data_IF_353270932573
#
_entry.id   IF_353270932573
#
_cell.length_a   1.000
_cell.length_b   1.000
_cell.length_c   1.000
_cell.angle_alpha   90.00
_cell.angle_beta   90.00
_cell.angle_gamma   90.00
#
_symmetry.space_group_name_H-M   'P 1'
#
loop_
_entity.id
_entity.type
_entity.pdbx_description
1 polymer ?
#
# COMPACT_ATOMS: atom_id res chain seq x y z
N UNK A 1 58.80 -13.69 15.96
CA UNK A 1 58.94 -13.86 14.26
C UNK A 1 57.63 -13.11 13.67
N UNK A 2 58.30 -13.04 12.25
CA UNK A 2 57.13 -11.62 11.77
C UNK A 2 56.49 -12.65 10.30
N UNK A 3 54.93 -12.74 10.47
CA UNK A 3 54.46 -13.59 9.72
C UNK A 3 54.99 -12.86 8.27
N UNK A 4 55.34 -13.65 7.51
CA UNK A 4 55.84 -13.61 5.50
C UNK A 4 53.92 -13.34 5.54
N UNK A 5 53.74 -12.02 4.69
CA UNK A 5 52.53 -11.76 3.86
C UNK A 5 52.67 -12.72 3.03
N UNK A 6 51.74 -13.40 2.12
CA UNK A 6 51.32 -14.29 0.88
C UNK A 6 51.19 -13.29 -0.03
N UNK A 7 51.77 -12.69 -0.82
CA UNK A 7 51.52 -11.93 -1.83
C UNK A 7 50.20 -12.61 -2.76
N UNK A 8 49.57 -12.18 -3.15
CA UNK A 8 47.90 -13.34 -3.71
C UNK A 8 48.63 -13.45 -5.25
N UNK A 9 48.49 -14.50 -5.71
CA UNK A 9 48.75 -14.91 -7.42
C UNK A 9 47.50 -14.33 -8.36
N UNK A 10 47.62 -13.75 -9.17
CA UNK A 10 47.12 -12.95 -10.08
C UNK A 10 45.89 -14.20 -10.32
N UNK A 11 46.08 -15.60 -10.35
CA UNK A 11 45.74 -16.83 -10.60
C UNK A 11 44.52 -17.19 -9.95
N UNK A 12 44.76 -17.09 -7.97
CA UNK A 12 43.67 -17.09 -7.09
C UNK A 12 42.95 -16.06 -7.41
N UNK A 13 43.46 -14.83 -7.52
CA UNK A 13 41.90 -13.61 -7.62
C UNK A 13 41.28 -14.61 -8.80
N UNK A 14 41.52 -14.64 -10.00
CA UNK A 14 40.97 -14.57 -10.79
C UNK A 14 40.08 -15.87 -10.98
N UNK A 15 40.34 -16.70 -10.36
CA UNK A 15 39.43 -18.38 -10.30
C UNK A 15 38.66 -17.73 -9.27
N UNK A 16 38.70 -17.38 -7.86
CA UNK A 16 37.79 -16.47 -7.17
C UNK A 16 36.85 -15.86 -7.79
N UNK A 17 37.17 -14.66 -8.83
CA UNK A 17 36.08 -14.02 -9.55
C UNK A 17 35.21 -14.93 -10.49
N UNK A 18 35.60 -16.38 -11.16
CA UNK A 18 35.22 -16.78 -11.96
C UNK A 18 33.37 -17.21 -11.19
N UNK A 19 34.20 -17.95 -9.75
CA UNK A 19 33.08 -18.77 -9.38
C UNK A 19 31.98 -17.95 -8.63
N UNK A 20 32.29 -16.66 -8.24
CA UNK A 20 31.44 -15.80 -7.77
C UNK A 20 30.26 -15.46 -9.02
N UNK A 21 31.15 -14.97 -10.52
CA UNK A 21 29.88 -14.98 -11.60
C UNK A 21 29.54 -15.82 -11.54
N UNK A 22 29.63 -17.42 -11.72
CA UNK A 22 29.14 -18.66 -12.01
C UNK A 22 27.77 -18.42 -10.98
N UNK A 23 28.17 -18.27 -9.28
CA UNK A 23 27.08 -18.31 -9.11
C UNK A 23 26.06 -16.99 -9.02
N UNK A 24 26.74 -15.44 -9.17
CA UNK A 24 25.84 -14.68 -9.83
C UNK A 24 24.63 -15.29 -11.14
N UNK A 25 25.08 -15.83 -12.24
CA UNK A 25 24.73 -16.10 -13.19
C UNK A 25 23.22 -17.09 -13.18
N UNK A 26 23.38 -17.92 -12.03
CA UNK A 26 22.58 -18.59 -11.68
C UNK A 26 20.95 -17.99 -10.71
N UNK A 27 21.88 -17.07 -9.86
CA UNK A 27 20.91 -16.49 -9.22
C UNK A 27 19.87 -15.31 -9.49
N UNK A 28 20.63 -15.05 -10.67
CA UNK A 28 20.26 -13.74 -11.36
C UNK A 28 18.78 -13.36 -11.68
N UNK A 29 18.38 -14.89 -11.96
CA UNK A 29 17.06 -15.53 -13.07
C UNK A 29 15.94 -15.88 -12.09
N UNK A 30 16.75 -16.42 -11.43
CA UNK A 30 15.40 -17.17 -10.40
C UNK A 30 15.39 -15.83 -9.06
N UNK A 31 16.22 -14.50 -9.44
CA UNK A 31 15.39 -13.60 -8.11
C UNK A 31 14.84 -12.84 -8.28
N UNK A 32 14.05 -12.94 -9.86
CA UNK A 32 13.37 -11.88 -10.80
C UNK A 32 11.89 -12.80 -10.62
N UNK A 33 12.09 -13.90 -10.72
CA UNK A 33 10.81 -15.24 -10.41
C UNK A 33 10.09 -14.51 -9.20
N UNK A 34 11.34 -14.56 -8.14
CA UNK A 34 10.84 -14.03 -6.82
C UNK A 34 10.54 -13.25 -6.70
N UNK A 35 11.08 -12.25 -7.11
CA UNK A 35 10.42 -10.98 -6.64
C UNK A 35 8.60 -10.63 -7.32
N UNK A 36 8.83 -11.54 -8.84
CA UNK A 36 7.60 -11.09 -9.56
C UNK A 36 6.48 -11.89 -8.91
N UNK A 37 6.75 -13.28 -8.18
CA UNK A 37 5.59 -13.75 -7.05
C UNK A 37 5.71 -13.21 -6.09
N UNK A 38 6.64 -11.61 -5.51
CA UNK A 38 6.16 -11.56 -4.34
C UNK A 38 5.25 -10.60 -4.62
N UNK A 39 5.20 -9.58 -5.84
CA UNK A 39 4.25 -8.65 -6.26
C UNK A 39 2.75 -9.14 -6.05
N UNK A 40 2.98 -10.31 -6.89
CA UNK A 40 1.34 -10.83 -6.87
C UNK A 40 0.48 -11.72 -5.50
N UNK A 41 1.62 -11.85 -4.77
CA UNK A 41 1.44 -12.35 -3.46
C UNK A 41 1.10 -10.81 -2.76
N UNK A 42 1.69 -10.05 -2.84
CA UNK A 42 1.03 -8.56 -2.05
C UNK A 42 -0.15 -8.27 -3.16
N UNK A 43 -0.18 -7.85 -4.77
CA UNK A 43 -1.44 -7.80 -4.78
C UNK A 43 -2.52 -8.30 -4.04
N UNK A 44 -2.73 -9.67 -4.40
CA UNK A 44 -3.75 -10.54 -3.90
C UNK A 44 -4.05 -10.76 -2.55
N UNK A 45 -2.79 -9.78 -1.39
CA UNK A 45 -3.15 -9.76 -0.46
C UNK A 45 -3.89 -8.60 -0.16
N UNK A 46 -3.87 -7.81 -0.70
CA UNK A 46 -4.00 -6.38 -0.77
C UNK A 46 -5.97 -6.16 -1.45
N UNK A 47 -6.10 -7.05 -2.20
CA UNK A 47 -7.33 -7.26 -3.04
C UNK A 47 -8.09 -8.18 -1.60
N UNK A 48 -7.36 -8.92 -0.96
CA UNK A 48 -7.81 -10.06 -0.09
C UNK A 48 -8.49 -9.14 1.20
N UNK A 49 -7.98 -7.99 1.85
CA UNK A 49 -8.10 -7.17 2.53
C UNK A 49 -8.94 -6.11 2.34
N UNK A 50 -9.39 -5.60 1.22
CA UNK A 50 -10.13 -5.07 0.57
C UNK A 50 -12.23 -5.82 0.73
N UNK A 51 -11.77 -6.47 0.26
CA UNK A 51 -12.93 -7.85 0.09
C UNK A 51 -13.23 -7.54 1.44
N UNK A 52 -12.69 -8.43 2.69
CA UNK A 52 -12.59 -8.67 4.06
C UNK A 52 -13.19 -6.81 4.75
N UNK A 53 -12.73 -5.66 4.22
CA UNK A 53 -13.36 -4.63 5.15
C UNK A 53 -14.65 -4.70 4.23
N UNK A 54 -14.99 -4.52 2.79
CA UNK A 54 -15.88 -4.24 2.47
C UNK A 54 -18.03 -5.37 2.94
N UNK A 55 -16.89 -6.56 2.87
CA UNK A 55 -17.52 -8.08 4.03
C UNK A 55 -18.15 -6.98 5.89
N UNK A 56 -17.34 -6.68 5.84
CA UNK A 56 -17.34 -6.21 7.21
C UNK A 56 -18.33 -4.73 7.72
N UNK A 57 -18.01 -3.83 6.21
CA UNK A 57 -19.04 -2.98 6.38
C UNK A 57 -20.54 -2.97 6.02
N UNK A 58 -20.57 -4.29 5.30
CA UNK A 58 -21.80 -4.59 5.02
C UNK A 58 -22.27 -5.77 6.01
N UNK A 59 -21.68 -5.72 6.87
CA UNK A 59 -22.91 -6.61 8.20
C UNK A 59 -23.25 -5.18 9.26
N UNK A 60 -22.06 -4.66 9.08
CA UNK A 60 -22.30 -3.57 10.16
C UNK A 60 -23.81 -2.64 9.56
N UNK A 61 -23.68 -1.99 8.11
CA UNK A 61 -24.30 -1.45 7.98
C UNK A 61 -25.27 -2.10 6.95
N UNK A 62 -25.61 -2.95 6.56
CA UNK A 62 -27.03 -3.99 6.20
C UNK A 62 -26.70 -3.16 3.76
N UNK A 63 -25.74 -2.32 4.24
CA UNK A 63 -25.54 -2.30 2.36
C UNK A 63 -24.20 -2.10 2.28
N UNK A 64 -23.59 -1.86 0.98
CA UNK A 64 -22.34 -2.14 0.24
C UNK A 64 -22.19 -0.28 0.57
N UNK A 65 -21.04 0.48 0.73
CA UNK A 65 -20.71 1.47 0.84
C UNK A 65 -21.09 2.24 -0.81
N UNK A 66 -21.33 3.70 -0.85
CA UNK A 66 -21.92 4.23 -1.73
C UNK A 66 -20.56 4.88 -2.46
N UNK A 67 -20.57 4.95 -3.74
CA UNK A 67 -19.88 5.32 -4.55
C UNK A 67 -19.23 6.33 -4.37
N UNK A 68 -20.06 7.32 -4.33
CA UNK A 68 -19.78 8.78 -3.72
C UNK A 68 -20.60 9.24 -2.72
N UNK A 69 -20.63 9.85 -1.68
CA UNK A 69 -21.07 10.37 -0.54
C UNK A 69 -20.77 12.07 -0.48
N UNK A 70 -21.30 13.29 -0.93
CA UNK A 70 -21.36 14.36 -0.70
C UNK A 70 -22.47 14.90 -0.12
N UNK A 71 -22.28 16.29 0.28
CA UNK A 71 -23.19 17.16 1.03
C UNK A 71 -23.07 18.43 0.29
N UNK A 72 -24.19 18.83 0.12
CA UNK A 72 -24.54 20.02 -0.22
C UNK A 72 -24.11 21.20 0.67
N UNK A 73 -23.13 22.43 0.21
CA UNK A 73 -22.71 23.10 1.87
C UNK A 73 -23.40 23.89 2.05
N UNK A 74 -24.69 24.34 1.49
CA UNK A 74 -25.91 25.62 1.98
C UNK A 74 -26.79 24.51 2.76
N UNK A 75 -26.95 23.18 2.21
CA UNK A 75 -28.24 22.80 2.71
C UNK A 75 -27.93 21.88 3.54
N UNK A 76 -26.55 21.47 3.82
CA UNK A 76 -26.20 20.05 4.63
C UNK A 76 -26.93 18.85 4.36
N UNK A 77 -27.48 18.67 2.86
CA UNK A 77 -28.42 17.47 2.38
C UNK A 77 -27.52 16.36 1.51
N UNK A 78 -28.00 15.26 1.96
CA UNK A 78 -26.32 14.18 0.28
C UNK A 78 -26.97 14.72 -0.71
N UNK A 79 -26.02 15.46 -1.14
CA UNK A 79 -26.05 15.28 -2.85
C UNK A 79 -24.64 15.19 -3.39
N UNK A 80 -24.88 13.82 -5.08
CA UNK A 80 -24.74 13.77 -5.32
C UNK A 80 -23.21 14.23 -5.77
N UNK A 81 -23.33 15.37 -5.71
CA UNK A 81 -22.50 16.16 -6.71
C UNK A 81 -21.86 17.61 -5.71
N UNK A 82 -21.79 17.29 -4.20
CA UNK A 82 -21.87 17.86 -2.92
C UNK A 82 -20.42 17.71 -2.70
N UNK A 83 -20.11 18.94 -2.38
CA UNK A 83 -18.58 18.95 -1.66
C UNK A 83 -18.71 19.68 -0.07
N UNK A 84 -18.04 18.82 1.13
CA UNK A 84 -16.15 18.09 0.97
C UNK A 84 -17.56 16.54 0.61
N UNK A 85 -16.86 16.01 -0.35
CA UNK A 85 -17.71 14.58 -0.77
C UNK A 85 -16.52 13.33 -0.61
N UNK A 86 -16.93 12.15 -0.28
CA UNK A 86 -15.70 11.29 -0.21
C UNK A 86 -16.44 10.11 -0.85
N UNK A 87 -15.44 8.99 -1.45
CA UNK A 87 -15.75 8.23 -2.29
C UNK A 87 -15.98 6.83 -1.05
N UNK A 88 -16.39 5.85 -2.06
CA UNK A 88 -16.48 4.34 -1.30
C UNK A 88 -15.28 3.97 -0.36
N UNK A 89 -14.11 4.08 -0.97
CA UNK A 89 -12.95 3.61 0.03
C UNK A 89 -12.71 4.29 1.21
N UNK A 90 -13.50 5.87 0.89
CA UNK A 90 -13.19 6.28 2.47
C UNK A 90 -14.02 5.72 3.84
N UNK A 91 -15.08 5.01 2.85
CA UNK A 91 -16.01 4.16 3.84
C UNK A 91 -15.45 2.77 4.87
N UNK A 92 -14.38 2.48 4.30
CA UNK A 92 -13.90 1.07 4.54
C UNK A 92 -12.78 1.16 4.98
N UNK A 93 -12.01 2.78 5.38
CA UNK A 93 -10.83 3.25 5.94
C UNK A 93 -10.41 2.52 7.20
N UNK A 94 -12.11 2.87 8.21
CA UNK A 94 -11.72 1.96 8.99
C UNK A 94 -11.38 0.08 9.76
N UNK A 95 -12.10 -0.02 8.28
CA UNK A 95 -11.74 -1.70 8.73
C UNK A 95 -10.49 -2.19 7.71
N UNK A 96 -9.82 -1.26 7.04
CA UNK A 96 -8.37 -1.69 6.67
C UNK A 96 -7.49 -1.43 7.83
N UNK A 97 -7.93 -0.74 8.97
CA UNK A 97 -6.71 -0.32 9.93
C UNK A 97 -6.37 1.16 9.69
N UNK A 98 -6.90 1.78 9.08
CA UNK A 98 -6.48 2.90 8.40
C UNK A 98 -7.61 4.26 9.23
N UNK A 99 -7.68 3.78 10.97
CA UNK A 99 -8.34 5.06 11.54
C UNK A 99 -7.90 5.98 11.48
N UNK A 100 -6.70 6.46 11.31
CA UNK A 100 -6.03 7.68 11.44
C UNK A 100 -6.33 8.60 10.03
N UNK A 101 -6.54 7.71 8.78
CA UNK A 101 -7.28 8.46 7.71
C UNK A 101 -8.50 8.95 8.12
N UNK A 102 -9.09 7.73 8.44
CA UNK A 102 -10.55 8.50 8.58
C UNK A 102 -10.89 9.44 9.18
N UNK A 103 -10.00 9.67 11.08
CA UNK A 103 -10.08 10.88 11.07
C UNK A 103 -10.46 12.13 10.78
N UNK A 104 -9.41 12.38 10.01
CA UNK A 104 -8.62 13.65 9.32
C UNK A 104 -9.85 13.86 8.69
N UNK A 105 -10.28 12.72 7.69
CA UNK A 105 -11.47 13.28 6.71
C UNK A 105 -12.29 13.52 7.36
N UNK A 106 -13.34 13.13 8.68
CA UNK A 106 -13.83 13.44 9.35
C UNK A 106 -14.50 14.92 9.86
N UNK A 107 -12.39 15.23 10.44
CA UNK A 107 -12.29 17.01 10.90
C UNK A 107 -12.40 17.47 9.59
N UNK A 108 -11.81 17.35 8.58
CA UNK A 108 -11.59 18.37 7.33
C UNK A 108 -12.88 18.24 6.81
N UNK A 109 -14.06 17.49 6.44
CA UNK A 109 -15.40 17.63 6.42
C UNK A 109 -16.01 18.26 7.54
N UNK A 110 -15.62 18.42 8.39
CA UNK A 110 -16.23 20.07 9.62
C UNK A 110 -15.88 20.81 9.48
N UNK A 111 -14.50 21.29 9.07
CA UNK A 111 -14.15 22.55 8.54
C UNK A 111 -14.19 22.99 7.37
N UNK A 112 -14.30 22.55 6.37
CA UNK A 112 -15.07 22.79 4.94
C UNK A 112 -16.91 23.73 5.44
N UNK A 113 -17.31 22.57 5.70
CA UNK A 113 -18.63 23.44 6.58
C UNK A 113 -18.31 24.86 7.10
N UNK A 114 -17.38 24.82 7.92
CA UNK A 114 -18.19 26.13 8.43
C UNK A 114 -16.65 27.19 7.82
N UNK A 115 -16.11 27.07 6.89
CA UNK A 115 -15.63 27.71 5.96
C UNK A 115 -16.62 28.97 5.32
N UNK A 116 -18.39 28.03 4.91
CA UNK A 116 -18.71 28.43 3.71
C UNK A 116 -20.11 29.31 4.93
N UNK A 117 -20.26 29.59 5.74
CA UNK A 117 -21.20 30.14 6.91
C UNK A 117 -20.51 31.49 7.05
N UNK A 118 -19.33 31.97 6.71
CA UNK A 118 -19.17 32.93 6.23
C UNK A 118 -19.23 33.96 5.28
#
# INVERSE_FOLDING_TARGET
MRPCRRAFTFIELLVAIAIIGILLALLLPAVQAAREAAHRMSCGNNMKQIGIALHLYHDTFGRLPAGWKGYDPHTGQADWVGEPGWGWCAAILPYIEQVNVSDKLCTRAAGDIMDDVE
#
